data_IF_893262267266
#
_entry.id   IF_893262267266
#
_cell.length_a   1.000
_cell.length_b   1.000
_cell.length_c   1.000
_cell.angle_alpha   90.00
_cell.angle_beta   90.00
_cell.angle_gamma   90.00
#
_symmetry.space_group_name_H-M   'P 1'
#
loop_
_entity.id
_entity.type
_entity.pdbx_description
1 polymer ?
#
# COMPACT_ATOMS: atom_id res chain seq x y z
N UNK A 1 41.15 21.34 56.35
CA UNK A 1 39.45 22.03 55.74
C UNK A 1 38.99 20.88 54.30
N UNK A 2 38.41 19.71 55.00
CA UNK A 2 37.73 19.18 53.94
C UNK A 2 36.44 19.47 53.58
N UNK A 3 35.99 20.26 52.40
CA UNK A 3 34.79 20.86 52.83
C UNK A 3 33.92 19.74 51.97
N UNK A 4 32.72 18.99 53.01
CA UNK A 4 32.03 18.11 52.25
C UNK A 4 31.27 18.57 51.18
N UNK A 5 31.25 18.53 50.25
CA UNK A 5 30.37 19.17 49.49
C UNK A 5 28.90 17.57 49.14
N UNK A 6 27.97 18.03 50.01
CA UNK A 6 27.37 17.00 49.98
C UNK A 6 26.32 16.92 48.57
N UNK A 7 26.60 16.24 47.51
CA UNK A 7 26.33 15.89 46.39
C UNK A 7 24.68 15.89 46.76
N UNK A 8 23.92 16.31 45.88
CA UNK A 8 22.48 16.73 46.07
C UNK A 8 21.62 15.53 45.24
N UNK A 9 21.45 14.47 45.14
CA UNK A 9 21.12 12.97 45.12
C UNK A 9 20.22 13.08 43.83
N UNK A 10 18.94 13.91 44.42
CA UNK A 10 18.16 14.39 43.76
C UNK A 10 18.21 14.93 42.88
N UNK A 11 18.77 15.91 43.00
CA UNK A 11 19.61 16.97 41.76
C UNK A 11 20.24 15.94 40.42
N UNK A 12 20.82 14.94 40.61
CA UNK A 12 21.27 14.09 39.47
C UNK A 12 20.54 13.37 38.81
N UNK A 13 19.60 12.79 39.76
CA UNK A 13 18.47 12.02 39.50
C UNK A 13 17.33 12.52 38.64
N UNK A 14 16.73 14.09 38.75
CA UNK A 14 16.45 14.46 38.16
C UNK A 14 16.86 14.99 36.54
N UNK A 15 18.23 15.39 36.97
CA UNK A 15 19.54 15.61 36.13
C UNK A 15 19.26 14.81 34.58
N UNK A 16 19.82 13.34 35.42
CA UNK A 16 19.71 12.28 34.41
C UNK A 16 18.06 11.78 33.93
N UNK A 17 17.46 11.74 34.39
CA UNK A 17 15.90 11.97 33.75
C UNK A 17 15.48 12.51 32.77
N UNK A 18 15.68 13.62 33.34
CA UNK A 18 15.38 15.00 31.90
C UNK A 18 16.61 14.96 30.92
N UNK A 19 17.86 14.45 31.16
CA UNK A 19 18.92 13.99 29.76
C UNK A 19 17.92 12.49 29.06
N UNK A 20 17.60 11.70 29.61
CA UNK A 20 16.98 10.38 29.12
C UNK A 20 15.66 11.37 28.22
N UNK A 21 14.96 11.56 29.24
CA UNK A 21 13.68 12.02 28.45
C UNK A 21 13.80 13.16 27.20
N UNK A 22 14.64 13.63 27.27
CA UNK A 22 14.95 15.10 25.88
C UNK A 22 15.64 13.97 24.89
N UNK A 23 16.45 12.81 25.50
CA UNK A 23 16.84 11.82 24.56
C UNK A 23 15.88 11.00 24.07
N UNK A 24 14.68 10.48 24.22
CA UNK A 24 13.26 9.66 23.84
C UNK A 24 12.34 10.36 23.16
N UNK A 25 11.76 12.12 23.71
CA UNK A 25 11.22 13.19 22.65
C UNK A 25 12.35 13.03 21.47
N UNK A 26 13.20 13.40 21.15
CA UNK A 26 14.38 13.49 19.70
C UNK A 26 14.22 11.78 18.71
N UNK A 27 13.45 10.68 19.53
CA UNK A 27 13.41 9.43 18.70
C UNK A 27 11.83 9.46 18.51
N UNK A 28 11.12 10.58 18.29
CA UNK A 28 9.91 10.41 16.86
C UNK A 28 10.64 10.41 15.93
N UNK A 29 10.53 9.31 15.31
CA UNK A 29 10.78 8.52 14.27
C UNK A 29 9.87 9.25 13.12
N UNK A 30 10.41 10.00 12.62
CA UNK A 30 9.29 10.82 11.20
C UNK A 30 8.69 9.52 10.47
N UNK A 31 7.88 8.91 9.88
CA UNK A 31 7.48 8.22 9.27
C UNK A 31 6.99 8.91 7.53
N UNK A 32 7.18 8.23 6.55
CA UNK A 32 6.84 8.34 5.53
C UNK A 32 6.01 7.14 5.07
N UNK A 33 4.55 7.40 4.27
CA UNK A 33 4.31 6.74 3.43
C UNK A 33 4.57 6.96 2.00
N UNK A 34 4.84 5.62 1.42
CA UNK A 34 5.03 5.11 0.12
C UNK A 34 4.12 4.41 -0.69
N UNK A 35 3.61 5.28 -1.62
CA UNK A 35 2.49 4.37 -2.45
C UNK A 35 3.50 4.20 -3.86
N UNK A 36 3.11 2.88 -4.16
CA UNK A 36 3.44 2.81 -5.50
C UNK A 36 3.09 1.88 -6.19
N UNK A 37 2.50 2.26 -7.24
CA UNK A 37 1.84 1.70 -8.64
C UNK A 37 2.94 0.78 -9.02
N UNK A 38 1.86 -0.80 -9.77
CA UNK A 38 2.96 -1.56 -10.12
C UNK A 38 1.84 -2.27 -11.32
N UNK A 39 2.34 -2.81 -13.04
CA UNK A 39 1.62 -3.17 -14.00
C UNK A 39 1.55 -4.62 -14.00
N UNK A 40 2.22 -5.85 -12.91
CA UNK A 40 2.00 -6.75 -12.35
C UNK A 40 2.47 -6.99 -10.92
N UNK A 41 1.28 -8.11 -10.66
CA UNK A 41 1.90 -8.38 -9.02
C UNK A 41 3.15 -9.09 -8.41
N UNK A 42 3.64 -9.93 -9.53
CA UNK A 42 4.84 -10.38 -9.74
C UNK A 42 5.79 -9.55 -9.21
N UNK A 43 5.92 -8.28 -9.80
CA UNK A 43 7.07 -7.45 -9.82
C UNK A 43 6.51 -6.47 -8.30
N UNK A 44 5.48 -6.48 -8.00
CA UNK A 44 4.81 -5.89 -6.43
C UNK A 44 5.80 -6.97 -5.55
N UNK A 45 5.59 -8.34 -5.64
CA UNK A 45 5.73 -9.00 -4.48
C UNK A 45 7.34 -9.22 -4.61
N UNK A 46 8.10 -8.58 -5.74
CA UNK A 46 9.77 -9.11 -5.65
C UNK A 46 9.94 -7.90 -5.28
N UNK A 47 9.18 -6.54 -5.12
CA UNK A 47 10.17 -5.19 -4.31
C UNK A 47 9.36 -5.53 -2.87
N UNK A 48 8.27 -6.08 -2.67
CA UNK A 48 7.87 -6.32 -1.08
C UNK A 48 9.34 -7.50 -0.66
N UNK A 49 9.24 -8.37 -1.24
CA UNK A 49 10.78 -9.22 -0.57
C UNK A 49 11.62 -8.40 -0.66
N UNK A 50 12.19 -7.73 -1.53
CA UNK A 50 13.46 -6.69 -1.52
C UNK A 50 13.65 -5.96 -0.17
N UNK A 51 12.10 -5.05 -0.01
CA UNK A 51 12.37 -4.13 1.19
C UNK A 51 12.13 -4.95 2.72
N UNK A 52 11.39 -5.91 2.58
CA UNK A 52 11.37 -6.88 4.02
C UNK A 52 12.72 -6.99 4.26
N UNK A 53 13.59 -7.72 3.08
CA UNK A 53 14.97 -7.97 3.29
C UNK A 53 15.86 -7.10 3.77
N UNK A 54 15.41 -5.72 3.50
CA UNK A 54 16.04 -4.71 4.17
C UNK A 54 15.61 -4.16 5.38
N UNK A 55 14.63 -4.59 6.11
CA UNK A 55 13.87 -4.58 6.98
C UNK A 55 12.92 -3.77 7.63
N UNK A 56 11.76 -3.37 6.51
CA UNK A 56 10.68 -3.04 6.46
C UNK A 56 9.61 -3.53 6.87
N UNK A 57 8.61 -3.69 7.79
CA UNK A 57 7.59 -4.52 8.26
C UNK A 57 6.43 -4.28 7.53
N UNK A 58 6.16 -2.45 7.85
CA UNK A 58 4.72 -2.34 7.34
C UNK A 58 4.52 -2.51 5.62
N UNK A 59 4.52 -3.44 5.55
CA UNK A 59 4.34 -3.29 3.90
C UNK A 59 3.29 -4.30 3.49
N UNK A 60 2.05 -3.64 2.25
CA UNK A 60 0.76 -4.29 2.07
C UNK A 60 0.86 -4.16 0.44
N UNK A 61 0.32 -5.51 -0.30
CA UNK A 61 0.04 -5.04 -1.61
C UNK A 61 -1.61 -5.40 -2.07
N UNK A 62 -2.20 -4.37 -2.57
CA UNK A 62 -3.81 -4.12 -3.12
C UNK A 62 -3.74 -4.41 -4.33
N UNK A 63 -4.26 -4.95 -4.94
CA UNK A 63 -5.41 -4.70 -6.55
C UNK A 63 -6.41 -3.83 -6.14
N UNK A 64 -5.65 -2.86 -7.52
CA UNK A 64 -6.66 -1.39 -7.36
C UNK A 64 -7.62 -1.34 -9.22
N UNK A 65 -8.42 -1.01 -8.96
CA UNK A 65 -9.73 -1.14 -10.13
C UNK A 65 -10.61 -0.22 -10.31
N UNK A 66 -10.79 0.04 -11.59
CA UNK A 66 -12.33 0.98 -11.42
C UNK A 66 -13.88 0.29 -11.25
N UNK A 67 -13.62 -1.20 -11.51
CA UNK A 67 -14.53 -2.23 -11.31
C UNK A 67 -14.19 -3.03 -10.12
N UNK A 68 -15.21 -3.22 -9.23
CA UNK A 68 -14.64 -3.70 -8.14
C UNK A 68 -14.44 -5.58 -8.29
N UNK A 69 -14.06 -5.63 -7.51
CA UNK A 69 -13.71 -7.37 -7.50
C UNK A 69 -12.09 -7.41 -7.90
N UNK A 70 -11.36 -8.75 -7.44
CA UNK A 70 -10.34 -9.10 -8.23
C UNK A 70 -10.45 -9.90 -9.28
N UNK A 71 -11.68 -10.74 -9.64
CA UNK A 71 -12.05 -11.07 -11.01
C UNK A 71 -13.18 -12.13 -10.18
N UNK A 72 -14.02 -12.90 -11.37
CA UNK A 72 -14.71 -14.04 -10.44
C UNK A 72 -14.20 -15.00 -10.98
N UNK A 73 -13.97 -15.93 -9.78
CA UNK A 73 -13.73 -16.82 -9.23
C UNK A 73 -14.92 -17.96 -9.39
N UNK A 74 -16.13 -17.69 -9.74
CA UNK A 74 -17.19 -18.50 -9.77
C UNK A 74 -17.10 -18.96 -11.14
N UNK A 75 -17.52 -20.45 -11.12
CA UNK A 75 -17.79 -20.95 -12.03
C UNK A 75 -19.47 -20.62 -12.34
N UNK A 76 -19.85 -20.13 -13.36
CA UNK A 76 -21.23 -19.71 -13.47
C UNK A 76 -21.71 -20.33 -14.91
N UNK A 77 -22.67 -20.60 -15.57
CA UNK A 77 -23.25 -21.27 -16.68
C UNK A 77 -24.01 -20.01 -17.27
N UNK A 78 -23.41 -19.31 -18.42
CA UNK A 78 -23.99 -17.94 -18.71
C UNK A 78 -25.61 -18.48 -19.47
N UNK A 79 -25.61 -20.19 -19.59
CA UNK A 79 -26.85 -20.38 -20.87
C UNK A 79 -28.20 -20.14 -19.24
N UNK A 80 -27.89 -20.31 -18.65
CA UNK A 80 -28.64 -20.42 -17.06
C UNK A 80 -29.47 -19.15 -17.17
N UNK A 81 -28.96 -18.56 -17.52
CA UNK A 81 -29.21 -17.00 -17.19
C UNK A 81 -29.18 -16.39 -15.87
N UNK A 82 -28.56 -17.23 -15.36
CA UNK A 82 -28.40 -16.88 -13.75
C UNK A 82 -26.97 -16.16 -13.09
N UNK A 83 -26.79 -15.12 -13.75
CA UNK A 83 -26.07 -14.17 -13.43
C UNK A 83 -26.44 -12.66 -13.20
N UNK A 84 -25.50 -11.99 -12.27
CA UNK A 84 -26.06 -10.73 -11.92
C UNK A 84 -26.17 -9.20 -13.31
N UNK A 85 -25.43 -9.65 -14.07
CA UNK A 85 -25.17 -8.37 -15.21
C UNK A 85 -24.02 -8.69 -15.85
N UNK A 86 -24.44 -8.58 -17.20
CA UNK A 86 -23.76 -8.08 -18.14
C UNK A 86 -22.26 -7.62 -17.87
N UNK A 87 -22.17 -6.80 -17.20
CA UNK A 87 -21.02 -5.87 -16.86
C UNK A 87 -20.48 -7.22 -15.23
N UNK A 88 -20.53 -8.02 -15.33
CA UNK A 88 -19.92 -9.01 -13.65
C UNK A 88 -19.64 -10.02 -15.22
N UNK A 89 -19.92 -10.57 -16.33
CA UNK A 89 -19.82 -11.16 -17.07
C UNK A 89 -18.48 -10.72 -18.39
N UNK A 90 -17.92 -9.49 -18.55
CA UNK A 90 -17.28 -9.05 -19.28
C UNK A 90 -15.83 -8.05 -18.79
N UNK A 91 -16.30 -7.94 -17.48
CA UNK A 91 -15.48 -6.98 -16.52
C UNK A 91 -15.03 -7.66 -15.23
N UNK A 92 -15.51 -8.51 -14.96
CA UNK A 92 -15.58 -9.56 -13.91
C UNK A 92 -15.75 -8.87 -12.60
N UNK A 93 -16.56 -8.39 -12.86
CA UNK A 93 -17.09 -7.27 -11.31
C UNK A 93 -17.95 -7.62 -10.82
N UNK A 94 -17.95 -7.29 -9.58
CA UNK A 94 -18.93 -7.93 -7.91
C UNK A 94 -19.34 -6.61 -7.84
N UNK A 95 -20.64 -6.50 -8.07
CA UNK A 95 -21.62 -5.22 -7.43
C UNK A 95 -22.13 -5.36 -6.38
N UNK A 96 -21.96 -5.54 -5.19
CA UNK A 96 -22.60 -5.46 -3.80
C UNK A 96 -23.80 -4.44 -3.77
N UNK A 97 -23.62 -3.29 -3.95
CA UNK A 97 -24.42 -2.25 -4.43
C UNK A 97 -26.04 -2.74 -5.73
N UNK A 98 -25.65 -3.89 -6.09
CA UNK A 98 -27.27 -4.30 -6.34
C UNK A 98 -27.31 -4.12 -8.00
N UNK A 99 -28.26 -4.85 -8.88
CA UNK A 99 -28.08 -5.00 -10.27
C UNK A 99 -28.20 -3.38 -10.94
N UNK A 100 -28.61 -2.79 -10.45
CA UNK A 100 -28.64 -0.99 -11.24
C UNK A 100 -27.03 -1.14 -11.48
N UNK A 101 -25.82 -1.26 -10.48
CA UNK A 101 -24.51 -0.93 -10.78
C UNK A 101 -23.91 -1.76 -11.78
N UNK A 102 -24.71 -3.22 -11.77
CA UNK A 102 -24.33 -4.07 -13.27
C UNK A 102 -24.31 -3.58 -14.30
N UNK A 103 -25.68 -2.92 -14.69
CA UNK A 103 -26.49 -2.35 -15.49
C UNK A 103 -25.04 -1.28 -16.23
N UNK A 104 -24.76 -0.28 -14.99
CA UNK A 104 -24.42 1.01 -15.35
C UNK A 104 -22.83 0.42 -15.87
N UNK A 105 -22.14 -0.57 -15.05
CA UNK A 105 -20.89 -1.37 -15.40
C UNK A 105 -20.93 -1.52 -17.13
N UNK A 106 -21.84 -2.14 -17.47
CA UNK A 106 -22.06 -2.86 -18.78
C UNK A 106 -22.11 -1.98 -19.86
N UNK A 107 -22.22 -0.49 -19.44
CA UNK A 107 -22.38 0.63 -20.81
C UNK A 107 -20.87 1.26 -20.54
N UNK A 108 -19.68 0.60 -20.46
CA UNK A 108 -18.57 1.03 -20.13
C UNK A 108 -18.04 0.28 -21.48
N UNK A 109 -17.48 1.21 -22.10
CA UNK A 109 -16.58 0.49 -23.32
C UNK A 109 -16.11 -0.73 -23.29
N UNK A 110 -15.12 -0.63 -22.63
CA UNK A 110 -14.56 -2.52 -21.54
C UNK A 110 -15.39 -3.09 -21.95
N UNK A 111 -16.64 -2.81 -21.72
CA UNK A 111 -17.75 -4.27 -21.39
C UNK A 111 -17.12 -4.90 -22.98
N UNK A 112 -17.31 -4.29 -23.96
CA UNK A 112 -17.46 -4.31 -25.41
C UNK A 112 -16.26 -4.75 -26.17
N UNK A 113 -15.12 -4.20 -25.52
CA UNK A 113 -13.80 -4.46 -25.97
C UNK A 113 -13.33 -3.13 -27.16
N UNK A 114 -13.88 -2.05 -27.30
CA UNK A 114 -13.95 -1.12 -28.16
C UNK A 114 -13.27 -0.32 -27.42
N UNK A 115 -12.38 -0.01 -26.53
CA UNK A 115 -11.32 0.68 -25.36
C UNK A 115 -9.98 0.58 -26.27
N UNK A 116 -9.74 1.82 -26.28
CA UNK A 116 -8.22 2.14 -26.76
C UNK A 116 -7.34 2.46 -25.79
N UNK A 117 -7.11 1.47 -24.78
CA UNK A 117 -6.56 1.55 -23.26
C UNK A 117 -5.32 1.63 -23.70
N UNK A 118 -4.89 2.89 -23.91
CA UNK A 118 -3.21 3.11 -23.80
C UNK A 118 -2.57 2.49 -22.59
N UNK A 119 -2.07 1.01 -22.07
CA UNK A 119 -1.44 0.49 -21.70
C UNK A 119 -0.06 1.39 -21.09
N UNK A 120 0.72 2.06 -20.99
CA UNK A 120 1.73 2.61 -20.73
C UNK A 120 1.62 3.36 -19.59
N UNK A 121 0.85 3.70 -18.97
CA UNK A 121 0.70 4.68 -17.79
C UNK A 121 -0.07 4.76 -16.77
N UNK A 122 -1.85 4.48 -16.90
CA UNK A 122 -3.17 4.17 -16.17
C UNK A 122 -3.17 2.98 -16.14
N UNK A 123 -2.43 1.31 -16.79
CA UNK A 123 -2.90 0.00 -16.24
C UNK A 123 -1.85 -0.31 -15.13
N UNK A 124 -1.51 0.51 -14.20
CA UNK A 124 -1.02 -0.09 -12.76
C UNK A 124 -1.92 -0.43 -11.91
N UNK A 125 -2.75 -1.76 -12.21
CA UNK A 125 -4.13 -2.00 -10.95
C UNK A 125 -2.81 -2.59 -9.57
N UNK A 126 -1.92 -3.10 -9.37
CA UNK A 126 -1.16 -2.97 -8.45
C UNK A 126 -0.60 -2.16 -7.74
N UNK A 127 -0.86 -2.01 -6.71
CA UNK A 127 -0.84 -0.74 -5.51
C UNK A 127 -0.45 -1.28 -4.49
N UNK A 128 1.49 -1.07 -4.12
CA UNK A 128 2.33 -1.60 -2.86
C UNK A 128 2.49 -0.02 -2.46
N UNK A 129 1.41 -0.42 -0.77
CA UNK A 129 1.84 0.79 0.34
C UNK A 129 2.82 0.03 1.28
N UNK A 130 3.84 1.50 1.61
CA UNK A 130 5.31 0.96 2.64
C UNK A 130 5.14 1.99 3.58
N UNK A 131 5.19 1.69 4.72
CA UNK A 131 5.44 2.75 5.83
C UNK A 131 7.01 2.60 6.66
N UNK A 132 7.59 3.59 5.98
CA UNK A 132 9.24 3.57 6.62
C UNK A 132 9.09 4.98 7.47
N UNK A 133 10.82 4.50 7.92
CA UNK A 133 11.33 5.68 8.71
C UNK A 133 11.34 7.06 7.79
N UNK A 134 11.36 8.13 7.95
CA UNK A 134 11.46 9.37 6.61
C UNK A 134 13.23 9.01 7.02
N UNK A 135 14.21 8.32 7.59
CA UNK A 135 15.68 8.31 6.97
C UNK A 135 15.78 7.46 6.38
N UNK A 136 15.17 6.16 5.77
CA UNK A 136 15.28 5.52 5.45
C UNK A 136 14.31 5.39 3.90
N UNK A 137 13.71 6.56 3.64
CA UNK A 137 12.68 6.73 2.82
C UNK A 137 13.16 6.38 1.31
N UNK A 138 14.43 7.66 0.98
CA UNK A 138 14.94 7.14 -0.17
C UNK A 138 15.48 5.76 -0.79
N UNK A 139 16.05 5.15 0.28
CA UNK A 139 16.51 3.40 0.33
C UNK A 139 15.37 2.76 -0.54
N UNK A 140 14.13 2.93 0.38
CA UNK A 140 13.20 2.13 0.10
C UNK A 140 12.32 2.82 -1.43
N UNK A 141 12.34 3.72 -1.45
CA UNK A 141 12.09 4.17 -3.08
C UNK A 141 12.72 3.86 -4.19
N UNK A 142 14.17 3.57 -3.87
CA UNK A 142 15.40 3.17 -5.18
C UNK A 142 14.60 1.77 -4.92
N UNK A 143 14.76 0.96 -3.99
CA UNK A 143 14.38 -0.44 -4.04
C UNK A 143 12.71 -0.41 -5.49
N UNK A 144 11.76 0.17 -4.54
CA UNK A 144 10.29 0.08 -5.50
C UNK A 144 10.65 0.36 -7.02
N UNK A 145 11.35 1.37 -7.52
CA UNK A 145 11.42 2.07 -8.82
C UNK A 145 12.65 0.50 -9.58
N UNK A 146 13.78 0.36 -9.02
CA UNK A 146 14.67 -0.96 -9.61
C UNK A 146 13.25 -1.73 -9.40
N UNK A 147 12.50 -2.10 -9.30
CA UNK A 147 11.66 -3.09 -9.57
C UNK A 147 10.16 -2.40 -10.53
N UNK A 148 10.67 -1.58 -10.91
CA UNK A 148 9.33 -0.79 -12.07
C UNK A 148 8.30 -0.48 -11.59
N UNK A 149 8.67 -0.04 -10.19
CA UNK A 149 7.53 0.34 -9.42
C UNK A 149 7.34 2.33 -9.94
N UNK A 150 6.15 2.78 -9.93
CA UNK A 150 6.42 4.12 -9.95
C UNK A 150 5.24 4.89 -8.53
N UNK A 151 6.28 5.76 -7.99
CA UNK A 151 5.76 6.58 -6.50
C UNK A 151 4.96 7.82 -6.56
#
# INVERSE_FOLDING_TARGET
>A
MLSNKKIDVESLYVQIIGSIYHKWELICVKERNILAGFLTEDDAQKAENALRQAGFSIIQIDRIGQIPDEGIERIMNPLTGSFPGLGSLTLSGNFPSGRDASILAAADPDASGYTDRDDSYYNRTVLLTAVVPEEQADEATRIIESFGGLI
#
